data_IF_493441728511
#
_entry.id   IF_493441728511
#
_cell.length_a   1.000
_cell.length_b   1.000
_cell.length_c   1.000
_cell.angle_alpha   90.00
_cell.angle_beta   90.00
_cell.angle_gamma   90.00
#
_symmetry.space_group_name_H-M   'P 1'
#
loop_
_entity.id
_entity.type
_entity.pdbx_description
1 polymer ?
#
# COMPACT_ATOMS: atom_id res chain seq x y z
N UNK A 1 75.89 -48.05 -32.74
CA UNK A 1 74.87 -48.21 -31.35
C UNK A 1 73.66 -46.99 -31.11
N UNK A 2 72.95 -47.53 -31.33
CA UNK A 2 71.43 -46.28 -30.76
C UNK A 2 71.69 -44.74 -31.05
N UNK A 3 70.47 -44.13 -32.52
CA UNK A 3 69.32 -44.21 -32.03
C UNK A 3 69.06 -42.63 -31.26
N UNK A 4 68.73 -41.42 -31.91
CA UNK A 4 67.51 -41.38 -31.48
C UNK A 4 67.50 -39.62 -32.30
N UNK A 5 66.72 -39.12 -33.23
CA UNK A 5 66.41 -37.93 -33.76
C UNK A 5 65.02 -37.80 -32.89
N UNK A 6 64.79 -37.00 -31.85
CA UNK A 6 63.67 -36.23 -32.13
C UNK A 6 63.32 -34.99 -32.66
N UNK A 7 63.00 -35.19 -33.70
CA UNK A 7 62.15 -34.18 -34.95
C UNK A 7 61.53 -34.28 -35.51
N UNK A 8 59.73 -35.41 -35.79
CA UNK A 8 59.33 -35.29 -36.02
C UNK A 8 57.66 -35.10 -35.73
N UNK A 9 57.50 -34.34 -34.56
CA UNK A 9 56.04 -34.30 -33.76
C UNK A 9 55.90 -32.34 -33.58
N UNK A 10 56.42 -32.18 -34.18
CA UNK A 10 55.85 -30.39 -34.10
C UNK A 10 54.85 -29.66 -35.23
N UNK A 11 54.43 -30.33 -36.08
CA UNK A 11 53.44 -29.63 -37.22
C UNK A 11 51.54 -29.92 -36.92
N UNK A 12 51.94 -31.19 -36.17
CA UNK A 12 50.00 -31.63 -35.82
C UNK A 12 49.44 -31.29 -34.61
N UNK A 13 49.87 -30.20 -33.95
CA UNK A 13 48.86 -29.64 -32.61
C UNK A 13 48.87 -28.35 -32.82
N UNK A 14 49.12 -27.87 -34.07
CA UNK A 14 48.65 -26.16 -34.32
C UNK A 14 47.51 -26.35 -35.52
N UNK A 15 47.25 -27.41 -36.23
CA UNK A 15 46.29 -27.43 -36.96
C UNK A 15 44.64 -27.42 -36.32
N UNK A 16 44.69 -28.63 -35.30
CA UNK A 16 43.57 -28.35 -34.69
C UNK A 16 43.07 -27.10 -34.10
N UNK A 17 44.25 -26.18 -33.30
CA UNK A 17 43.80 -25.11 -32.71
C UNK A 17 43.66 -23.79 -33.27
N UNK A 18 44.05 -23.82 -34.75
CA UNK A 18 42.97 -22.76 -35.70
C UNK A 18 42.14 -22.92 -35.86
N UNK A 19 41.76 -24.67 -36.07
CA UNK A 19 40.45 -24.67 -36.86
C UNK A 19 39.34 -24.86 -35.85
N UNK A 20 39.87 -24.50 -34.44
CA UNK A 20 38.89 -24.46 -33.01
C UNK A 20 38.96 -23.03 -33.23
N UNK A 21 39.53 -22.14 -33.15
CA UNK A 21 39.97 -20.79 -33.00
C UNK A 21 38.87 -20.03 -34.20
N UNK A 22 39.02 -20.73 -35.48
CA UNK A 22 38.20 -20.02 -36.61
C UNK A 22 36.90 -20.55 -36.94
N UNK A 23 36.55 -21.64 -35.53
CA UNK A 23 35.21 -21.62 -35.94
C UNK A 23 34.43 -21.23 -34.46
N UNK A 24 35.36 -20.91 -33.93
CA UNK A 24 34.54 -20.10 -32.58
C UNK A 24 34.16 -18.57 -33.04
N UNK A 25 35.28 -18.12 -33.81
CA UNK A 25 35.15 -17.13 -34.91
C UNK A 25 33.44 -17.01 -35.32
N UNK A 26 33.59 -18.21 -36.46
CA UNK A 26 32.59 -18.26 -37.45
C UNK A 26 31.29 -18.47 -36.49
N UNK A 27 31.08 -18.48 -35.34
CA UNK A 27 30.18 -19.35 -34.53
C UNK A 27 29.95 -18.02 -33.96
N UNK A 28 30.81 -17.07 -33.40
CA UNK A 28 30.34 -15.84 -32.86
C UNK A 28 29.69 -14.46 -34.26
N UNK A 29 30.51 -14.48 -35.32
CA UNK A 29 29.75 -13.95 -36.15
C UNK A 29 28.41 -14.41 -37.07
N UNK A 30 28.00 -16.13 -36.46
CA UNK A 30 26.74 -16.80 -37.32
C UNK A 30 25.86 -16.32 -36.11
N UNK A 31 26.19 -16.46 -34.61
CA UNK A 31 25.16 -16.04 -33.92
C UNK A 31 24.82 -14.17 -33.80
N UNK A 32 26.08 -13.25 -34.70
CA UNK A 32 25.52 -12.13 -34.27
C UNK A 32 24.85 -11.79 -35.93
N UNK A 33 24.99 -12.60 -36.93
CA UNK A 33 24.29 -12.69 -38.17
C UNK A 33 23.29 -12.85 -37.62
N UNK A 34 22.75 -14.16 -36.94
CA UNK A 34 21.60 -14.63 -36.48
C UNK A 34 20.84 -13.20 -35.47
N UNK A 35 21.57 -12.76 -34.72
CA UNK A 35 21.05 -11.50 -33.66
C UNK A 35 20.36 -9.89 -34.82
N UNK A 36 21.27 -9.98 -35.41
CA UNK A 36 21.54 -9.11 -37.03
C UNK A 36 19.73 -9.49 -37.72
N UNK A 37 19.89 -10.29 -37.93
CA UNK A 37 18.53 -11.00 -38.92
C UNK A 37 17.12 -11.27 -37.97
N UNK A 38 17.57 -11.61 -36.49
CA UNK A 38 16.04 -11.83 -35.63
C UNK A 38 15.69 -10.12 -35.70
N UNK A 39 16.85 -8.92 -35.54
CA UNK A 39 16.85 -7.28 -35.66
C UNK A 39 15.97 -7.04 -36.24
N UNK A 40 16.32 -7.35 -37.54
CA UNK A 40 15.99 -7.04 -39.29
C UNK A 40 14.57 -7.70 -39.74
N UNK A 41 14.20 -9.07 -39.18
CA UNK A 41 13.08 -9.96 -39.59
C UNK A 41 12.28 -9.21 -38.23
N UNK A 42 12.47 -8.84 -37.15
CA UNK A 42 11.46 -7.92 -36.43
C UNK A 42 11.18 -6.61 -36.88
N UNK A 43 11.91 -5.89 -38.07
CA UNK A 43 11.94 -4.60 -39.12
C UNK A 43 11.08 -4.61 -39.82
N UNK A 44 10.84 -6.13 -39.96
CA UNK A 44 10.35 -6.79 -41.99
C UNK A 44 8.78 -7.01 -41.84
N UNK A 45 8.25 -7.95 -40.60
CA UNK A 45 6.73 -8.35 -40.26
C UNK A 45 6.89 -6.76 -39.50
N UNK A 46 5.64 -6.66 -40.29
CA UNK A 46 4.50 -5.62 -39.78
C UNK A 46 3.86 -6.15 -38.15
N UNK A 47 4.13 -4.92 -37.15
CA UNK A 47 2.83 -6.07 -36.06
C UNK A 47 1.99 -5.90 -36.38
N UNK A 48 1.03 -6.93 -36.00
CA UNK A 48 -0.39 -7.44 -36.22
C UNK A 48 -1.18 -5.52 -35.92
N UNK A 49 -2.20 -4.84 -36.79
CA UNK A 49 -2.16 -3.35 -36.63
C UNK A 49 -2.69 -3.35 -34.97
N UNK A 50 -2.15 -2.46 -34.96
CA UNK A 50 -2.45 -1.45 -33.42
C UNK A 50 -4.01 -1.20 -33.59
N UNK A 51 -4.49 -1.47 -33.04
CA UNK A 51 -6.20 -0.78 -32.60
C UNK A 51 -5.64 0.44 -32.63
N UNK A 52 -6.82 1.07 -33.93
CA UNK A 52 -6.51 2.70 -33.99
C UNK A 52 -6.03 3.19 -33.02
N UNK A 53 -5.43 3.79 -33.02
CA UNK A 53 -4.49 4.92 -31.72
C UNK A 53 -5.52 6.18 -32.58
N UNK A 54 -6.73 6.64 -31.99
CA UNK A 54 -7.09 7.66 -31.54
C UNK A 54 -5.79 8.60 -31.26
N UNK A 55 -5.14 9.09 -32.28
CA UNK A 55 -4.53 10.16 -31.97
C UNK A 55 -5.49 11.73 -31.58
N UNK A 56 -5.91 11.73 -30.16
CA UNK A 56 -5.88 12.91 -29.21
C UNK A 56 -4.83 14.05 -29.81
N UNK A 57 -5.65 15.26 -30.73
CA UNK A 57 -4.57 16.21 -31.06
C UNK A 57 -3.75 16.52 -29.65
N UNK A 58 -3.11 16.88 -30.06
CA UNK A 58 -1.85 17.68 -28.96
C UNK A 58 -2.71 19.54 -28.51
N UNK A 59 -3.81 19.28 -28.22
CA UNK A 59 -4.35 20.98 -27.81
C UNK A 59 -2.76 21.11 -26.82
N UNK A 60 -2.11 22.32 -27.03
CA UNK A 60 -1.93 23.39 -26.19
C UNK A 60 -2.89 23.53 -25.27
N UNK A 61 -3.29 23.06 -23.95
CA UNK A 61 -4.22 23.25 -23.04
C UNK A 61 -3.37 24.84 -22.59
N UNK A 62 -3.77 26.03 -23.11
CA UNK A 62 -4.05 27.21 -22.11
C UNK A 62 -5.07 26.31 -20.59
N UNK A 63 -4.08 27.10 -19.85
CA UNK A 63 -5.00 26.20 -18.07
C UNK A 63 -6.24 26.97 -18.00
N UNK A 64 -6.97 26.50 -18.55
CA UNK A 64 -8.91 26.57 -18.02
C UNK A 64 -8.52 25.91 -17.12
N UNK A 65 -9.19 26.49 -16.27
CA UNK A 65 -9.54 25.94 -14.65
C UNK A 65 -11.03 25.27 -15.26
N UNK A 66 -10.81 24.07 -15.36
CA UNK A 66 -12.21 23.07 -15.81
C UNK A 66 -13.48 22.86 -14.53
N UNK A 67 -14.65 23.37 -14.41
CA UNK A 67 -15.48 23.01 -13.67
C UNK A 67 -15.00 21.83 -12.87
N UNK A 68 -15.15 21.76 -11.51
CA UNK A 68 -14.87 20.34 -10.86
C UNK A 68 -16.17 19.47 -11.42
N UNK A 69 -16.06 18.87 -11.37
CA UNK A 69 -16.85 17.66 -11.81
C UNK A 69 -17.63 17.02 -10.44
N UNK A 70 -18.47 17.44 -10.33
CA UNK A 70 -19.55 16.92 -9.38
C UNK A 70 -19.68 15.78 -8.97
N UNK A 71 -20.02 14.96 -10.43
CA UNK A 71 -20.51 13.75 -10.43
C UNK A 71 -19.39 12.54 -10.68
N UNK A 72 -19.35 11.30 -9.88
CA UNK A 72 -18.34 10.87 -10.13
C UNK A 72 -18.62 9.81 -11.37
N UNK A 73 -17.30 9.32 -12.54
CA UNK A 73 -17.76 8.54 -13.36
C UNK A 73 -18.56 7.26 -13.33
N UNK A 74 -19.30 6.57 -13.35
CA UNK A 74 -20.24 5.59 -13.42
C UNK A 74 -18.75 4.31 -13.19
N UNK A 75 -17.98 3.72 -14.64
CA UNK A 75 -16.81 3.08 -13.82
C UNK A 75 -15.69 3.56 -12.58
N UNK A 76 -15.27 4.68 -12.35
CA UNK A 76 -14.98 5.23 -11.40
C UNK A 76 -15.85 4.16 -10.04
N UNK A 77 -16.82 4.52 -9.96
CA UNK A 77 -17.44 4.29 -9.01
C UNK A 77 -17.41 2.16 -8.52
N UNK A 78 -17.75 1.67 -10.03
CA UNK A 78 -17.68 0.29 -10.22
C UNK A 78 -15.81 -0.04 -10.00
N UNK A 79 -15.15 0.26 -10.13
CA UNK A 79 -13.45 -0.16 -9.52
C UNK A 79 -13.15 0.42 -8.09
N UNK A 80 -13.75 1.58 -7.45
CA UNK A 80 -13.70 1.89 -6.49
C UNK A 80 -14.13 1.02 -5.73
N UNK A 81 -15.55 0.09 -5.95
CA UNK A 81 -16.34 -0.93 -5.57
C UNK A 81 -15.82 -2.49 -5.32
N UNK A 82 -14.62 -2.75 -6.90
CA UNK A 82 -14.21 -3.52 -6.48
C UNK A 82 -12.78 -3.82 -5.57
N UNK A 83 -12.13 -2.86 -5.06
CA UNK A 83 -11.70 -2.82 -4.34
C UNK A 83 -12.46 -2.84 -2.87
N UNK A 84 -13.37 -1.58 -2.10
CA UNK A 84 -13.62 -1.40 -0.38
C UNK A 84 -15.09 -1.99 -0.85
N UNK A 85 -15.74 -2.52 -1.84
CA UNK A 85 -17.41 -2.35 -1.56
C UNK A 85 -17.37 -3.94 -0.80
N UNK A 86 -18.49 -4.18 -0.34
CA UNK A 86 -19.15 -5.78 0.20
C UNK A 86 -20.50 -5.76 -0.44
N UNK A 87 -20.65 -6.68 -0.90
CA UNK A 87 -22.23 -7.54 -0.92
C UNK A 87 -22.62 -8.53 -0.12
N UNK A 88 -23.44 -8.07 0.51
CA UNK A 88 -23.93 -9.18 1.61
C UNK A 88 -25.46 -9.59 2.03
N UNK A 89 -25.57 -10.55 2.35
CA UNK A 89 -27.10 -11.41 2.98
C UNK A 89 -27.00 -11.67 4.61
N UNK A 90 -27.74 -11.20 5.27
CA UNK A 90 -27.47 -11.26 6.41
C UNK A 90 -29.11 -11.95 6.97
N UNK A 91 -28.46 -12.73 8.11
CA UNK A 91 -29.88 -13.22 9.00
C UNK A 91 -29.93 -12.83 10.43
N UNK A 92 -30.53 -11.73 10.81
CA UNK A 92 -30.73 -11.03 11.82
C UNK A 92 -31.59 -11.84 12.54
N UNK A 93 -31.44 -12.29 13.91
CA UNK A 93 -32.39 -12.81 14.74
C UNK A 93 -33.52 -11.38 15.27
N UNK A 94 -34.95 -12.44 14.48
CA UNK A 94 -36.22 -11.73 15.06
C UNK A 94 -37.51 -12.39 15.27
N UNK A 95 -37.62 -11.54 17.30
CA UNK A 95 -38.86 -12.32 17.44
C UNK A 95 -40.45 -11.56 16.21
N UNK A 96 -41.13 -12.54 16.64
CA UNK A 96 -42.42 -12.43 15.91
C UNK A 96 -43.09 -11.22 16.56
N UNK A 97 -43.67 -10.40 15.22
CA UNK A 97 -44.53 -11.00 13.96
C UNK A 97 -42.98 -10.67 12.75
N UNK A 98 -41.51 -10.40 13.09
CA UNK A 98 -40.64 -9.49 12.25
C UNK A 98 -40.02 -11.31 11.75
N UNK A 99 -39.58 -11.78 12.51
CA UNK A 99 -38.72 -12.84 12.51
C UNK A 99 -39.61 -14.20 11.90
N UNK A 100 -40.82 -14.03 11.15
CA UNK A 100 -41.47 -14.89 10.90
C UNK A 100 -41.28 -16.00 10.45
N UNK A 101 -41.86 -17.08 11.01
CA UNK A 101 -42.21 -18.98 10.29
C UNK A 101 -40.24 -19.85 11.09
N UNK A 102 -39.27 -19.04 10.50
CA UNK A 102 -37.80 -19.15 10.98
C UNK A 102 -36.61 -18.79 12.11
N UNK A 103 -37.47 -17.36 12.33
CA UNK A 103 -36.81 -16.71 13.41
C UNK A 103 -36.16 -15.85 13.25
N UNK A 104 -35.57 -15.74 11.98
CA UNK A 104 -34.86 -14.85 10.97
C UNK A 104 -35.31 -13.89 10.20
N UNK A 105 -34.67 -13.06 9.98
CA UNK A 105 -34.95 -11.64 8.95
C UNK A 105 -34.14 -11.55 8.27
N UNK A 106 -34.37 -12.12 6.76
CA UNK A 106 -33.38 -11.75 5.64
C UNK A 106 -33.07 -10.07 5.46
N UNK A 107 -32.13 -9.99 5.68
CA UNK A 107 -31.48 -8.51 4.87
C UNK A 107 -30.39 -8.61 4.00
N UNK A 108 -30.61 -7.85 3.13
CA UNK A 108 -29.47 -7.52 1.95
C UNK A 108 -29.23 -6.21 2.08
N UNK A 109 -27.13 -5.81 2.02
CA UNK A 109 -26.50 -5.01 2.26
C UNK A 109 -25.71 -4.92 1.21
N UNK A 110 -25.49 -3.88 0.63
CA UNK A 110 -24.08 -3.23 0.03
C UNK A 110 -23.68 -1.94 1.13
N UNK A 111 -22.38 -2.06 0.99
CA UNK A 111 -22.04 -1.28 1.52
C UNK A 111 -20.71 -1.14 1.55
N UNK A 112 -19.33 -0.08 1.75
CA UNK A 112 -18.13 0.43 1.61
C UNK A 112 -17.82 0.92 2.93
N UNK A 113 -16.87 0.79 3.72
CA UNK A 113 -16.39 1.57 4.66
C UNK A 113 -14.94 1.75 4.46
N UNK A 114 -14.82 3.05 5.29
CA UNK A 114 -13.42 4.00 5.07
C UNK A 114 -13.06 4.25 6.29
N UNK A 115 -11.77 4.82 6.34
CA UNK A 115 -11.25 5.74 7.33
C UNK A 115 -12.09 7.17 7.20
N UNK A 116 -12.44 7.99 8.20
CA UNK A 116 -13.36 9.20 8.03
C UNK A 116 -13.09 9.99 7.43
N UNK A 117 -11.69 10.06 7.37
CA UNK A 117 -10.79 11.32 6.37
C UNK A 117 -11.07 11.05 4.80
N UNK A 118 -11.92 9.99 4.43
CA UNK A 118 -12.66 9.79 3.29
C UNK A 118 -14.10 9.93 3.49
N UNK A 119 -14.67 10.20 4.35
CA UNK A 119 -16.04 10.82 4.23
C UNK A 119 -16.59 11.32 2.70
N UNK A 120 -16.23 12.24 3.00
CA UNK A 120 -16.40 13.29 1.43
C UNK A 120 -16.48 11.92 0.03
N UNK A 121 -15.77 11.24 -0.08
CA UNK A 121 -15.68 9.83 -1.20
C UNK A 121 -17.24 9.64 -0.67
N UNK A 122 -17.64 8.77 0.29
CA UNK A 122 -18.32 8.41 0.83
C UNK A 122 -19.73 9.39 0.11
N UNK A 123 -19.59 10.56 0.37
CA UNK A 123 -20.87 11.41 0.19
C UNK A 123 -20.88 11.68 -1.08
N UNK A 124 -19.44 11.66 -2.23
CA UNK A 124 -19.91 11.26 -3.56
C UNK A 124 -20.13 10.61 -3.86
N UNK A 125 -20.24 9.16 -3.38
CA UNK A 125 -20.40 8.00 -3.73
C UNK A 125 -22.08 7.81 -3.72
N UNK A 126 -22.38 8.16 -2.42
CA UNK A 126 -23.90 8.10 -2.18
C UNK A 126 -24.33 9.72 -3.26
N UNK A 127 -24.33 10.46 -3.41
CA UNK A 127 -25.11 11.40 -4.61
C UNK A 127 -24.74 10.42 -6.00
N UNK A 128 -24.11 9.96 -6.34
CA UNK A 128 -23.88 9.29 -7.49
C UNK A 128 -25.13 8.03 -7.73
N UNK A 129 -25.33 7.73 -6.45
CA UNK A 129 -26.44 6.58 -6.22
C UNK A 129 -27.58 7.32 -6.24
N UNK A 130 -27.93 8.54 -6.31
CA UNK A 130 -29.06 9.14 -6.32
C UNK A 130 -29.51 9.78 -4.76
N UNK A 131 -28.79 9.66 -4.21
CA UNK A 131 -28.42 9.86 -2.49
C UNK A 131 -29.47 8.72 -1.26
N UNK A 132 -29.24 7.59 -2.07
CA UNK A 132 -30.04 6.74 -1.05
C UNK A 132 -28.97 5.93 -0.43
N UNK A 133 -29.54 5.43 0.79
CA UNK A 133 -28.63 5.00 1.55
C UNK A 133 -28.59 5.55 2.90
N UNK A 134 -27.60 5.10 3.78
CA UNK A 134 -27.19 6.48 4.73
C UNK A 134 -26.07 5.63 5.20
N UNK A 135 -24.89 6.91 5.85
CA UNK A 135 -23.86 7.07 5.83
C UNK A 135 -23.57 7.16 7.62
N UNK A 136 -23.02 6.75 8.33
CA UNK A 136 -22.57 6.74 9.71
C UNK A 136 -21.15 6.34 10.07
N UNK A 137 -20.36 6.59 11.06
CA UNK A 137 -19.30 7.01 11.65
C UNK A 137 -19.49 6.31 13.04
N UNK A 138 -18.08 5.61 13.07
CA UNK A 138 -18.24 5.00 14.39
C UNK A 138 -16.88 5.48 15.30
N UNK A 139 -16.72 5.12 16.34
CA UNK A 139 -16.03 5.67 17.66
C UNK A 139 -14.70 5.86 17.23
N UNK A 140 -13.83 4.65 16.59
CA UNK A 140 -12.71 4.04 16.27
C UNK A 140 -12.32 5.18 15.29
N UNK A 141 -12.93 6.02 14.35
CA UNK A 141 -13.02 6.92 13.07
C UNK A 141 -12.69 6.09 11.68
N UNK A 142 -13.73 5.24 11.96
CA UNK A 142 -14.13 4.28 10.93
C UNK A 142 -15.66 5.15 10.49
N UNK A 143 -15.75 5.56 8.77
CA UNK A 143 -16.69 5.92 8.19
C UNK A 143 -17.83 4.55 7.50
N UNK A 144 -18.86 4.57 7.75
CA UNK A 144 -19.38 3.62 6.52
C UNK A 144 -21.03 4.11 6.06
N UNK A 145 -20.69 3.87 4.16
CA UNK A 145 -21.71 4.07 3.67
C UNK A 145 -22.57 2.66 3.27
N UNK A 146 -23.67 2.77 3.85
CA UNK A 146 -24.55 1.39 3.91
C UNK A 146 -26.09 1.58 3.29
N UNK A 147 -26.37 0.49 2.17
CA UNK A 147 -27.45 0.93 1.28
C UNK A 147 -27.89 -0.46 1.77
N UNK A 148 -29.29 -0.60 2.25
CA UNK A 148 -30.26 -2.15 2.67
C UNK A 148 -31.68 -1.97 2.16
N UNK A 149 -32.63 -1.12 2.25
CA UNK A 149 -33.93 -0.81 1.43
C UNK A 149 -33.56 -1.69 0.00
N UNK A 150 -34.60 -2.72 -0.29
CA UNK A 150 -35.06 -3.51 -1.06
C UNK A 150 -35.32 -2.32 -2.88
N UNK A 151 -35.76 -1.00 -2.00
CA UNK A 151 -35.85 -0.33 -3.19
C UNK A 151 -34.98 0.42 -3.43
N UNK A 152 -33.86 0.52 -2.70
CA UNK A 152 -32.33 1.22 -2.77
C UNK A 152 -31.29 0.54 -3.90
N UNK A 153 -31.96 -0.75 -3.01
CA UNK A 153 -30.97 -1.90 -3.79
C UNK A 153 -31.15 -1.98 -4.99
N UNK A 154 -32.31 -2.37 -5.60
CA UNK A 154 -32.74 -2.04 -6.67
C UNK A 154 -31.65 -0.85 -7.70
N UNK A 155 -31.68 0.27 -7.33
CA UNK A 155 -30.75 1.35 -7.67
C UNK A 155 -28.74 0.82 -7.48
N UNK A 156 -28.68 0.44 -6.84
CA UNK A 156 -27.21 -0.85 -6.64
C UNK A 156 -27.22 -1.78 -7.70
N UNK A 157 -28.26 -2.64 -7.83
CA UNK A 157 -28.45 -3.77 -8.99
C UNK A 157 -28.45 -3.04 -10.56
N UNK A 158 -29.27 -1.74 -10.71
CA UNK A 158 -29.18 -0.95 -11.81
C UNK A 158 -27.97 -0.98 -12.51
N UNK A 159 -26.87 -0.36 -11.18
CA UNK A 159 -25.66 0.49 -11.77
C UNK A 159 -24.78 -1.15 -12.22
N UNK A 160 -24.61 -2.28 -11.08
CA UNK A 160 -23.50 -2.71 -11.32
C UNK A 160 -23.84 -4.21 -12.46
N UNK A 161 -25.35 -4.14 -13.00
CA UNK A 161 -25.94 -4.63 -14.14
C UNK A 161 -24.94 -3.82 -15.48
N UNK A 162 -25.30 -2.41 -15.44
CA UNK A 162 -24.54 -1.46 -16.42
C UNK A 162 -23.25 -1.55 -16.42
N UNK A 163 -22.65 -1.14 -15.16
CA UNK A 163 -21.29 -1.13 -15.57
C UNK A 163 -20.72 -1.90 -14.06
N UNK A 164 -20.06 -3.38 -14.79
CA UNK A 164 -19.90 -4.58 -13.99
C UNK A 164 -18.53 -4.84 -13.14
N UNK A 165 -18.31 -5.00 -12.13
CA UNK A 165 -17.35 -5.60 -11.62
C UNK A 165 -16.59 -6.84 -12.46
N UNK A 166 -15.29 -6.58 -12.00
CA UNK A 166 -14.52 -7.67 -12.77
C UNK A 166 -13.35 -8.35 -12.13
N UNK A 167 -13.54 -8.35 -10.49
CA UNK A 167 -12.71 -8.79 -9.42
C UNK A 167 -13.15 -9.71 -9.28
N UNK A 168 -12.76 -11.05 -8.53
CA UNK A 168 -13.50 -11.85 -7.80
C UNK A 168 -14.71 -11.74 -7.03
N UNK A 169 -14.84 -10.05 -6.91
CA UNK A 169 -16.09 -10.03 -6.19
C UNK A 169 -17.14 -9.44 -6.82
N UNK A 170 -17.04 -9.48 -8.16
CA UNK A 170 -18.29 -9.82 -9.24
C UNK A 170 -19.04 -11.24 -8.89
N UNK A 171 -18.27 -12.52 -8.12
CA UNK A 171 -19.30 -13.59 -8.07
C UNK A 171 -19.81 -13.00 -6.45
N UNK A 172 -19.59 -12.55 -5.85
CA UNK A 172 -20.40 -12.20 -4.82
C UNK A 172 -21.45 -11.13 -4.83
N UNK A 173 -21.30 -10.16 -6.02
CA UNK A 173 -22.41 -9.74 -6.54
C UNK A 173 -23.19 -10.53 -7.17
N UNK A 174 -23.11 -10.99 -7.87
CA UNK A 174 -24.32 -12.27 -9.05
C UNK A 174 -24.73 -13.52 -7.92
N UNK A 175 -24.10 -13.44 -6.82
CA UNK A 175 -24.73 -14.10 -5.61
C UNK A 175 -25.86 -12.61 -4.93
N UNK A 176 -25.41 -11.94 -4.89
CA UNK A 176 -26.30 -11.10 -4.05
C UNK A 176 -27.50 -10.38 -4.51
N UNK A 177 -27.26 -10.20 -5.83
CA UNK A 177 -28.75 -10.16 -7.25
C UNK A 177 -29.64 -11.38 -7.23
N UNK A 178 -28.89 -12.76 -7.37
CA UNK A 178 -30.30 -13.80 -7.21
C UNK A 178 -30.94 -13.75 -5.87
N UNK A 179 -30.51 -13.08 -4.48
CA UNK A 179 -30.63 -13.22 -3.50
C UNK A 179 -31.94 -11.99 -3.10
N UNK A 180 -31.57 -10.68 -3.94
CA UNK A 180 -32.17 -9.68 -4.23
C UNK A 180 -33.46 -9.87 -5.27
N UNK A 181 -33.30 -10.53 -6.28
CA UNK A 181 -34.43 -11.26 -6.79
C UNK A 181 -36.00 -11.93 -5.88
N UNK A 182 -35.09 -12.70 -5.06
CA UNK A 182 -35.99 -14.04 -4.65
C UNK A 182 -36.94 -13.29 -3.55
N UNK A 183 -35.57 -12.06 -2.60
CA UNK A 183 -36.32 -11.01 -1.85
C UNK A 183 -37.57 -10.42 -2.53
N UNK A 184 -37.59 -9.59 -3.48
CA UNK A 184 -38.48 -9.21 -4.49
C UNK A 184 -39.18 -9.98 -4.93
N UNK A 185 -39.63 -11.27 -4.88
CA UNK A 185 -40.45 -12.22 -4.97
C UNK A 185 -41.26 -12.09 -3.72
N UNK A 186 -40.79 -11.98 -2.53
CA UNK A 186 -41.37 -12.20 -1.25
C UNK A 186 -41.23 -14.01 -1.48
N UNK A 187 -40.18 -14.03 -1.99
CA UNK A 187 -39.99 -16.07 -1.63
C UNK A 187 -39.26 -16.36 -0.61
N UNK A 188 -38.28 -15.47 0.35
CA UNK A 188 -38.16 -15.50 1.27
C UNK A 188 -39.01 -15.93 2.30
N UNK A 189 -40.26 -15.80 2.17
CA UNK A 189 -41.35 -15.69 3.50
C UNK A 189 -41.58 -17.88 3.21
N UNK A 190 -41.01 -17.97 2.27
CA UNK A 190 -41.29 -19.74 1.60
C UNK A 190 -40.14 -20.88 2.61
N UNK A 191 -40.05 -21.72 3.23
CA UNK A 191 -39.14 -22.75 2.93
C UNK A 191 -38.08 -23.08 2.13
N UNK A 192 -38.54 -23.04 1.07
CA UNK A 192 -37.65 -22.88 -0.27
C UNK A 192 -36.90 -21.82 -0.91
N UNK A 193 -37.83 -20.99 -0.88
CA UNK A 193 -36.88 -19.24 -0.49
C UNK A 193 -35.90 -18.91 0.54
N UNK A 194 -36.18 -19.20 1.58
CA UNK A 194 -34.78 -19.03 2.61
C UNK A 194 -33.95 -19.90 3.08
N UNK A 195 -34.52 -21.32 2.29
CA UNK A 195 -33.26 -22.29 2.48
C UNK A 195 -32.18 -22.18 1.29
N UNK A 196 -32.72 -21.56 -0.40
CA UNK A 196 -31.90 -21.12 -1.29
C UNK A 196 -31.30 -19.36 -1.04
N UNK A 197 -31.21 -19.01 -0.28
CA UNK A 197 -31.17 -17.96 0.69
C UNK A 197 -29.68 -17.93 1.17
N UNK A 198 -30.00 -19.11 2.39
CA UNK A 198 -28.92 -19.86 3.22
C UNK A 198 -28.40 -20.18 2.22
N UNK A 199 -28.14 -21.09 1.34
CA UNK A 199 -27.34 -22.20 0.12
C UNK A 199 -26.03 -20.95 -0.55
N UNK A 200 -26.66 -19.53 -0.90
CA UNK A 200 -26.19 -18.37 -1.76
C UNK A 200 -25.42 -17.31 -0.71
N UNK A 201 -25.92 -17.56 0.82
CA UNK A 201 -25.18 -17.15 1.60
C UNK A 201 -23.58 -18.04 2.25
N UNK A 202 -23.87 -19.05 1.80
CA UNK A 202 -23.44 -19.99 2.28
C UNK A 202 -21.64 -19.72 1.22
N UNK A 203 -21.82 -19.57 0.08
CA UNK A 203 -20.81 -19.14 -0.99
C UNK A 203 -20.45 -17.68 -1.10
N UNK A 204 -21.11 -16.92 -0.56
CA UNK A 204 -20.40 -15.49 -0.57
C UNK A 204 -19.79 -15.23 0.55
N UNK A 205 -18.58 -14.16 -0.04
CA UNK A 205 -17.44 -13.65 1.38
C UNK A 205 -17.07 -14.79 2.34
N UNK A 206 -16.97 -14.99 3.68
CA UNK A 206 -16.79 -16.00 4.03
C UNK A 206 -17.33 -17.14 4.75
N UNK A 207 -18.43 -17.13 3.62
CA UNK A 207 -19.52 -18.15 4.30
C UNK A 207 -19.86 -18.29 5.58
N UNK A 208 -21.34 -19.18 6.39
CA UNK A 208 -22.12 -19.13 7.59
C UNK A 208 -21.02 -19.03 8.54
N UNK A 209 -21.52 -18.93 9.86
CA UNK A 209 -20.61 -19.09 10.85
C UNK A 209 -21.01 -20.69 11.15
N UNK A 210 -20.30 -21.18 11.69
CA UNK A 210 -20.65 -22.42 12.06
C UNK A 210 -21.70 -23.10 13.00
N UNK A 211 -22.02 -21.85 13.73
CA UNK A 211 -23.05 -21.86 14.82
C UNK A 211 -24.69 -22.51 13.97
N UNK A 212 -24.53 -21.32 13.12
CA UNK A 212 -25.68 -21.18 11.87
C UNK A 212 -25.80 -22.21 11.12
N UNK A 213 -24.30 -22.61 10.53
CA UNK A 213 -24.68 -23.90 9.70
C UNK A 213 -25.36 -25.25 10.71
N UNK A 214 -25.30 -25.20 12.19
CA UNK A 214 -25.37 -26.76 12.38
C UNK A 214 -27.04 -26.11 12.75
N UNK A 215 -27.58 -24.98 12.42
CA UNK A 215 -29.40 -24.66 12.61
C UNK A 215 -29.99 -25.39 11.53
N UNK A 216 -29.07 -25.40 10.45
CA UNK A 216 -29.57 -25.73 8.82
C UNK A 216 -28.80 -27.11 8.50
N UNK A 217 -28.91 -28.23 8.72
CA UNK A 217 -27.94 -29.36 8.16
C UNK A 217 -28.29 -29.57 6.74
N UNK A 218 -27.77 -29.93 6.28
CA UNK A 218 -28.16 -30.34 5.20
C UNK A 218 -28.01 -29.55 3.55
N UNK A 219 -28.05 -28.10 4.40
CA UNK A 219 -27.57 -26.98 2.52
C UNK A 219 -26.78 -27.21 2.10
N UNK A 220 -26.57 -27.39 0.76
CA UNK A 220 -25.39 -27.88 0.15
C UNK A 220 -25.02 -26.10 -0.24
N UNK A 221 -24.12 -25.37 -0.14
CA UNK A 221 -23.59 -24.15 -1.03
C UNK A 221 -24.11 -24.34 -2.25
N UNK A 222 -24.37 -22.94 -2.88
CA UNK A 222 -24.40 -22.72 -4.50
C UNK A 222 -22.72 -22.77 -5.08
N UNK A 223 -23.01 -22.93 -6.03
CA UNK A 223 -21.15 -22.76 -6.87
C UNK A 223 -21.25 -21.90 -7.08
N UNK A 224 -19.83 -21.05 -6.27
CA UNK A 224 -19.58 -19.94 -5.96
C UNK A 224 -18.87 -19.23 -8.16
N UNK A 225 -19.20 -18.73 -8.57
CA UNK A 225 -18.86 -18.28 -9.92
C UNK A 225 -17.40 -18.13 -10.08
N UNK A 226 -16.22 -18.62 -10.69
CA UNK A 226 -15.44 -18.02 -10.78
C UNK A 226 -14.69 -17.17 -12.14
N UNK A 227 -14.58 -16.10 -11.96
CA UNK A 227 -14.03 -15.06 -12.77
C UNK A 227 -12.92 -15.09 -13.41
N UNK A 228 -13.59 -15.68 -14.84
CA UNK A 228 -12.57 -15.82 -15.69
C UNK A 228 -12.42 -14.88 -16.84
N UNK A 229 -10.75 -14.52 -17.23
CA UNK A 229 -10.71 -13.40 -18.47
C UNK A 229 -11.12 -12.17 -18.16
N UNK A 230 -11.40 -12.02 -17.13
CA UNK A 230 -11.62 -10.19 -16.95
C UNK A 230 -10.90 -9.39 -17.08
N UNK A 231 -11.31 -8.16 -17.55
CA UNK A 231 -10.94 -7.39 -18.63
C UNK A 231 -11.03 -5.57 -17.68
N UNK A 232 -9.58 -4.43 -18.13
CA UNK A 232 -10.15 -3.67 -17.82
C UNK A 232 -11.46 -3.02 -18.66
N UNK A 233 -12.20 -2.58 -18.18
CA UNK A 233 -13.65 -2.35 -19.07
C UNK A 233 -13.45 -0.76 -19.27
N UNK A 234 -12.83 0.34 -18.70
CA UNK A 234 -12.81 1.72 -19.04
C UNK A 234 -11.61 2.20 -18.15
N UNK A 235 -10.66 3.32 -18.43
CA UNK A 235 -9.80 3.77 -17.49
C UNK A 235 -9.88 4.74 -16.24
N UNK A 236 -11.31 4.46 -16.38
CA UNK A 236 -11.93 5.78 -15.08
C UNK A 236 -12.12 4.06 -13.92
N UNK A 237 -12.40 3.27 -14.25
CA UNK A 237 -12.19 1.50 -13.53
C UNK A 237 -11.03 2.00 -13.19
N UNK A 238 -9.85 1.74 -13.80
CA UNK A 238 -8.34 1.62 -13.25
C UNK A 238 -8.29 2.70 -12.03
N UNK A 239 -8.67 4.44 -12.35
CA UNK A 239 -8.70 5.39 -11.64
C UNK A 239 -9.44 5.02 -10.18
N UNK A 240 -10.35 4.00 -9.93
CA UNK A 240 -11.63 3.70 -9.23
C UNK A 240 -10.69 2.73 -8.31
N UNK A 241 -10.06 1.86 -9.12
CA UNK A 241 -9.30 0.92 -8.10
C UNK A 241 -8.14 0.96 -7.65
N UNK A 242 -7.28 1.79 -8.53
CA UNK A 242 -6.08 2.48 -7.67
C UNK A 242 -6.86 3.37 -6.80
N UNK A 243 -7.45 4.33 -6.49
CA UNK A 243 -8.11 4.69 -5.31
C UNK A 243 -8.56 3.86 -3.87
N UNK A 244 -8.47 2.97 -4.28
CA UNK A 244 -8.78 1.97 -3.40
C UNK A 244 -7.48 1.43 -2.79
N UNK A 245 -7.61 0.10 -3.72
CA UNK A 245 -6.02 -0.41 -3.37
C UNK A 245 -4.65 -0.07 -3.80
N UNK A 246 -4.17 1.18 -4.52
CA UNK A 246 -3.88 1.43 -4.50
C UNK A 246 -2.56 2.45 -3.07
N UNK A 247 -1.16 2.45 -3.52
CA UNK A 247 0.32 2.78 -3.28
C UNK A 247 0.48 3.59 -3.79
N UNK A 248 1.34 5.03 -3.81
CA UNK A 248 1.94 6.11 -4.18
C UNK A 248 2.97 5.85 -3.34
N UNK A 249 4.13 5.46 -3.34
CA UNK A 249 5.21 5.90 -2.32
C UNK A 249 6.66 6.40 -2.87
N UNK A 250 7.45 7.06 -1.75
CA UNK A 250 8.13 7.23 -2.04
C UNK A 250 9.35 6.68 -1.13
N UNK A 251 10.33 6.05 -2.05
CA UNK A 251 11.31 5.31 -0.43
C UNK A 251 13.02 6.23 -0.50
N UNK A 252 13.49 6.40 0.88
CA UNK A 252 14.68 6.78 0.62
C UNK A 252 15.54 6.18 1.57
N UNK A 253 16.40 5.53 1.14
CA UNK A 253 17.41 4.56 1.68
C UNK A 253 18.89 4.72 1.94
N UNK A 254 19.81 4.36 2.65
CA UNK A 254 21.25 4.85 2.53
C UNK A 254 21.55 4.30 1.25
N UNK A 255 21.99 5.08 0.97
CA UNK A 255 23.46 3.96 -0.63
C UNK A 255 24.50 5.14 -0.76
N UNK A 256 25.64 4.24 -1.09
CA UNK A 256 26.52 4.96 -1.52
C UNK A 256 26.98 5.75 -2.70
N UNK A 257 25.98 7.01 -2.38
CA UNK A 257 25.68 8.28 -3.45
C UNK A 257 26.28 9.43 -3.14
N UNK A 258 26.68 10.59 -3.82
CA UNK A 258 27.03 11.82 -3.07
C UNK A 258 26.27 12.57 -2.19
N UNK A 259 25.31 12.04 -2.11
CA UNK A 259 23.98 12.52 -0.97
C UNK A 259 24.25 11.61 0.30
N UNK A 260 24.62 9.72 0.17
CA UNK A 260 24.25 9.25 1.20
C UNK A 260 22.86 8.67 0.45
N UNK A 261 22.31 8.86 0.28
CA UNK A 261 20.41 8.05 -0.24
C UNK A 261 20.10 8.42 -1.04
N UNK A 262 19.77 7.17 -1.66
CA UNK A 262 18.89 6.90 -2.98
C UNK A 262 17.84 7.23 -2.59
N UNK A 263 16.55 7.69 -3.51
CA UNK A 263 15.61 8.14 -3.48
C UNK A 263 15.11 6.80 -4.45
N UNK A 264 13.53 6.39 -4.05
CA UNK A 264 12.70 5.33 -5.80
C UNK A 264 11.57 5.84 -5.68
N UNK A 265 10.74 6.32 -7.01
CA UNK A 265 9.42 6.21 -6.36
C UNK A 265 8.81 5.12 -7.37
N UNK A 266 7.77 4.79 -6.47
CA UNK A 266 6.87 3.34 -6.42
C UNK A 266 5.43 3.68 -7.05
N UNK A 267 4.58 2.98 -7.68
CA UNK A 267 3.52 2.93 -7.84
C UNK A 267 3.12 1.83 -7.74
N UNK A 268 1.62 1.10 -6.89
CA UNK A 268 1.85 -0.25 -6.16
C UNK A 268 0.15 -0.50 -6.50
N UNK A 269 -0.17 -1.68 -6.62
CA UNK A 269 -1.36 -2.04 -6.24
C UNK A 269 -1.44 -3.71 -5.66
N UNK A 270 -2.02 -3.58 -4.68
CA UNK A 270 -1.91 -4.81 -3.80
C UNK A 270 -3.32 -5.54 -3.97
N UNK A 271 -3.29 -7.06 -3.86
CA UNK A 271 -4.79 -7.63 -3.81
C UNK A 271 -4.05 -8.54 -3.87
N UNK A 272 -5.27 -9.86 -3.33
CA UNK A 272 -5.49 -11.55 -3.22
C UNK A 272 -5.22 -11.70 -4.20
N UNK A 273 -4.53 -13.22 -4.43
CA UNK A 273 -4.41 -14.14 -5.27
C UNK A 273 -5.14 -14.48 -6.16
N UNK A 274 -6.01 -14.69 -5.51
CA UNK A 274 -7.65 -14.54 -6.47
C UNK A 274 -8.03 -14.09 -7.50
N UNK A 275 -7.37 -12.61 -7.56
CA UNK A 275 -7.58 -11.79 -8.42
C UNK A 275 -5.68 -11.47 -9.56
N UNK A 276 -5.15 -12.32 -9.34
CA UNK A 276 -3.51 -12.34 -10.16
C UNK A 276 -3.89 -12.11 -11.33
N UNK A 277 -4.88 -13.11 -12.18
CA UNK A 277 -4.90 -12.68 -13.70
C UNK A 277 -4.96 -11.49 -14.12
N UNK A 278 -5.96 -10.40 -13.40
CA UNK A 278 -6.59 -8.92 -12.93
C UNK A 278 -5.51 -8.44 -13.15
N UNK A 279 -4.59 -8.76 -11.89
CA UNK A 279 -3.60 -7.94 -12.02
C UNK A 279 -2.27 -7.95 -13.26
N UNK A 280 -2.25 -8.48 -13.99
CA UNK A 280 -1.20 -9.21 -15.04
C UNK A 280 -1.61 -8.42 -15.78
N UNK A 281 -2.87 -8.10 -16.48
CA UNK A 281 -3.60 -7.04 -17.13
C UNK A 281 -3.06 -5.84 -17.08
N UNK A 282 -2.97 -5.45 -15.77
CA UNK A 282 -2.74 -4.18 -15.79
C UNK A 282 -0.83 -3.20 -16.12
N UNK A 283 -0.31 -4.76 -16.66
CA UNK A 283 0.66 -4.49 -17.11
C UNK A 283 0.63 -3.86 -18.42
N UNK A 284 0.12 -4.96 -19.74
CA UNK A 284 0.00 -4.46 -20.82
C UNK A 284 -0.65 -3.08 -20.96
N UNK A 285 -2.17 -3.11 -20.31
CA UNK A 285 -2.95 -2.08 -20.60
C UNK A 285 -1.99 -0.69 -20.15
N UNK A 286 -1.40 -0.41 -18.77
CA UNK A 286 -0.85 0.74 -18.70
C UNK A 286 0.89 0.76 -19.80
N UNK A 287 1.04 -0.63 -20.47
CA UNK A 287 2.43 -0.36 -21.14
C UNK A 287 3.73 -0.55 -19.93
N UNK A 288 3.39 -0.59 -18.68
CA UNK A 288 4.64 -0.76 -17.87
C UNK A 288 4.72 -1.51 -16.50
N UNK A 289 4.98 -1.51 -15.77
CA UNK A 289 5.08 -2.12 -14.33
C UNK A 289 5.74 -3.48 -14.44
N UNK A 290 5.21 -4.37 -13.46
CA UNK A 290 5.75 -5.99 -13.46
C UNK A 290 4.66 -6.41 -12.22
N UNK A 291 4.73 -8.04 -12.41
CA UNK A 291 3.94 -8.59 -11.21
C UNK A 291 4.73 -9.10 -10.13
N UNK A 292 4.49 -8.94 -9.02
CA UNK A 292 5.35 -9.38 -7.93
C UNK A 292 3.94 -10.44 -7.33
N UNK A 293 4.48 -11.97 -6.77
CA UNK A 293 3.68 -12.60 -5.93
C UNK A 293 4.39 -12.03 -4.89
N UNK A 294 3.36 -12.10 -3.50
CA UNK A 294 4.06 -12.53 -2.14
C UNK A 294 3.63 -13.30 -1.05
N UNK A 295 4.21 -13.76 -0.24
CA UNK A 295 4.05 -14.85 0.42
C UNK A 295 3.08 -15.11 0.93
N UNK A 296 2.28 -14.02 1.12
CA UNK A 296 0.92 -14.62 2.28
C UNK A 296 -0.69 -14.12 1.35
N UNK A 297 -0.11 -14.82 0.35
CA UNK A 297 -1.47 -14.73 -0.36
C UNK A 297 -1.60 -13.61 -1.10
N UNK A 298 -1.12 -12.58 -1.14
CA UNK A 298 -1.04 -11.53 -1.79
C UNK A 298 -0.19 -11.44 -2.74
N UNK A 299 -0.65 -10.59 -4.12
CA UNK A 299 -0.07 -10.62 -5.02
C UNK A 299 -0.15 -8.58 -5.35
N UNK A 300 0.93 -8.27 -5.97
CA UNK A 300 1.52 -7.01 -6.36
C UNK A 300 1.56 -6.27 -8.04
N UNK A 301 0.74 -5.60 -8.52
CA UNK A 301 1.47 -5.21 -9.61
C UNK A 301 2.18 -3.98 -9.20
N UNK A 302 3.52 -3.46 -9.56
CA UNK A 302 4.22 -2.26 -9.11
C UNK A 302 5.17 -2.24 -10.23
N UNK A 303 5.35 -0.46 -10.24
CA UNK A 303 5.97 0.63 -11.53
C UNK A 303 7.05 0.90 -10.36
N UNK A 304 8.43 1.43 -10.62
CA UNK A 304 9.29 1.47 -9.87
C UNK A 304 10.21 2.55 -11.43
N UNK A 305 10.23 1.96 -12.58
CA UNK A 305 10.70 2.62 -13.16
C UNK A 305 10.73 4.22 -13.60
N UNK A 306 11.90 5.01 -13.27
CA UNK A 306 11.16 6.58 -13.32
C UNK A 306 10.83 6.57 -14.44
N UNK A 307 10.69 6.65 -15.57
CA UNK A 307 10.60 7.26 -16.65
C UNK A 307 9.39 6.32 -17.07
N UNK A 308 8.82 5.27 -16.92
CA UNK A 308 7.43 4.73 -16.89
C UNK A 308 6.43 5.56 -15.91
N UNK A 309 6.70 5.58 -14.56
CA UNK A 309 6.22 6.61 -14.28
C UNK A 309 5.81 8.19 -14.52
N UNK A 310 6.83 8.90 -14.61
CA UNK A 310 6.77 10.12 -15.67
C UNK A 310 6.21 9.88 -16.60
N UNK A 311 6.59 8.83 -18.12
CA UNK A 311 5.62 9.54 -19.22
C UNK A 311 4.13 8.61 -19.41
N UNK A 312 4.22 7.80 -18.40
CA UNK A 312 2.98 6.95 -18.73
C UNK A 312 2.03 7.21 -17.31
N UNK A 313 2.31 7.04 -16.16
CA UNK A 313 1.94 6.55 -15.36
C UNK A 313 0.87 8.07 -14.69
N UNK A 314 1.56 9.09 -14.58
CA UNK A 314 1.57 10.20 -14.35
C UNK A 314 0.33 10.81 -15.16
N UNK A 315 0.98 11.12 -16.51
CA UNK A 315 -0.29 10.85 -17.67
C UNK A 315 -1.71 10.47 -17.76
N UNK A 316 -1.70 9.38 -16.90
CA UNK A 316 -2.92 8.05 -16.77
C UNK A 316 -3.92 8.91 -15.95
N UNK A 317 -3.64 9.43 -14.82
CA UNK A 317 -3.99 9.37 -13.32
C UNK A 317 -4.35 10.78 -13.76
N UNK A 318 -3.00 11.79 -14.15
CA UNK A 318 -3.63 13.29 -14.02
C UNK A 318 -5.05 13.55 -15.51
N UNK A 319 -5.21 12.58 -16.14
CA UNK A 319 -6.08 12.21 -17.04
C UNK A 319 -7.79 11.63 -16.67
N UNK A 320 -7.61 10.60 -15.85
CA UNK A 320 -7.83 9.87 -14.82
C UNK A 320 -7.49 9.71 -13.53
N UNK A 321 -8.58 10.54 -12.86
CA UNK A 321 -8.37 11.54 -11.80
C UNK A 321 -8.30 10.29 -10.77
N UNK A 322 -7.81 9.91 -9.67
CA UNK A 322 -7.51 9.68 -8.37
C UNK A 322 -8.60 10.12 -6.93
N UNK A 323 -9.04 10.09 -6.57
CA UNK A 323 -10.06 10.67 -5.74
C UNK A 323 -10.04 10.25 -4.41
N UNK A 324 -10.14 11.16 -3.16
CA UNK A 324 -10.79 10.86 -1.92
C UNK A 324 -8.96 11.38 -1.41
N UNK A 325 -9.12 10.96 0.05
CA UNK A 325 -7.91 11.59 0.74
C UNK A 325 -6.20 11.25 -0.48
N UNK A 326 -6.11 9.76 -1.22
CA UNK A 326 -5.03 9.40 -1.77
C UNK A 326 -4.88 10.59 -2.74
N UNK A 327 -5.75 11.37 -3.50
CA UNK A 327 -5.64 12.17 -4.24
C UNK A 327 -4.52 13.34 -4.14
N UNK A 328 -4.47 13.70 -3.38
CA UNK A 328 -3.54 14.83 -2.20
C UNK A 328 -2.15 14.01 -1.97
N UNK A 329 -2.39 12.48 -1.73
CA UNK A 329 -0.68 11.73 -1.73
C UNK A 329 0.05 11.49 -3.58
N UNK A 330 -1.61 11.41 -3.96
CA UNK A 330 -0.60 11.53 -6.09
C UNK A 330 -0.32 12.82 -6.37
N UNK A 331 -1.00 13.84 -5.76
CA UNK A 331 -0.20 15.52 -5.95
C UNK A 331 1.32 15.59 -5.56
N UNK A 332 1.64 15.38 -4.06
CA UNK A 332 3.19 15.20 -3.58
C UNK A 332 3.58 14.03 -4.01
N UNK A 333 3.23 12.76 -4.67
CA UNK A 333 4.03 12.03 -5.42
C UNK A 333 4.74 12.78 -6.57
N UNK A 334 3.59 13.15 -7.49
CA UNK A 334 3.89 13.77 -8.54
C UNK A 334 5.26 14.96 -8.46
N UNK A 335 4.94 15.63 -7.56
CA UNK A 335 5.89 16.64 -7.08
C UNK A 335 7.54 15.68 -6.55
N UNK A 336 7.19 14.93 -6.13
CA UNK A 336 8.64 13.64 -5.87
C UNK A 336 8.93 13.07 -7.15
N UNK A 337 8.08 12.77 -8.09
CA UNK A 337 8.47 12.19 -9.23
C UNK A 337 9.28 13.16 -10.53
N UNK A 338 8.37 14.38 -10.47
CA UNK A 338 9.22 15.48 -11.04
C UNK A 338 11.10 16.10 -11.10
N UNK A 339 11.13 16.04 -9.61
CA UNK A 339 12.79 15.85 -8.61
C UNK A 339 13.09 15.05 -9.15
N UNK A 340 12.94 13.48 -9.37
CA UNK A 340 13.46 12.75 -9.37
C UNK A 340 13.59 12.72 -11.02
N UNK A 341 12.63 12.85 -11.72
CA UNK A 341 12.95 12.29 -13.44
C UNK A 341 13.67 13.80 -14.07
N UNK A 342 14.41 15.15 -13.02
CA UNK A 342 14.85 16.19 -13.25
C UNK A 342 16.25 15.38 -12.75
N UNK A 343 16.36 14.75 -11.97
CA UNK A 343 17.82 14.68 -11.08
C UNK A 343 18.11 15.31 -10.08
N UNK A 344 17.06 15.88 -9.31
CA UNK A 344 16.97 17.03 -8.63
C UNK A 344 17.75 16.07 -7.51
N UNK A 345 17.21 15.02 -6.89
CA UNK A 345 17.29 13.95 -5.91
C UNK A 345 18.95 13.72 -5.57
N UNK A 346 19.45 14.04 -6.59
CA UNK A 346 21.36 14.13 -6.32
C UNK A 346 21.95 14.89 -5.81
N UNK A 347 20.93 16.59 -5.45
CA UNK A 347 21.46 17.62 -4.29
C UNK A 347 20.92 17.10 -3.10
N UNK A 348 21.75 18.07 -2.79
CA UNK A 348 20.83 18.62 -1.14
C UNK A 348 19.83 18.47 -1.02
N UNK A 349 19.78 19.89 -1.87
CA UNK A 349 18.19 20.55 -1.57
C UNK A 349 17.56 19.97 -2.28
N UNK A 350 17.52 19.48 -3.33
CA UNK A 350 16.24 18.66 -4.08
C UNK A 350 15.91 16.98 -3.00
N UNK A 351 17.18 16.55 -2.24
CA UNK A 351 16.83 15.65 -1.34
C UNK A 351 15.95 15.72 0.15
N UNK A 352 16.24 17.16 0.58
CA UNK A 352 15.51 17.78 1.60
C UNK A 352 14.15 18.07 1.08
N UNK A 353 13.87 18.84 -0.38
CA UNK A 353 12.78 18.65 -0.77
C UNK A 353 12.16 17.48 -1.01
N UNK A 354 12.35 16.68 -1.67
CA UNK A 354 11.59 15.12 -1.14
C UNK A 354 11.48 14.31 0.19
N UNK A 355 12.09 14.91 1.24
CA UNK A 355 11.93 14.30 2.28
C UNK A 355 10.34 14.85 3.03
N UNK A 356 10.73 16.94 2.87
CA UNK A 356 9.52 17.18 3.12
C UNK A 356 8.16 16.88 2.67
N UNK A 357 8.55 16.49 1.33
CA UNK A 357 7.35 15.58 0.58
C UNK A 357 6.66 14.45 1.35
N UNK A 358 7.28 13.65 1.38
CA UNK A 358 7.68 12.19 1.63
C UNK A 358 6.68 12.47 3.23
N UNK A 359 7.37 13.32 4.11
CA UNK A 359 6.49 13.30 5.60
C UNK A 359 5.51 14.00 5.38
N UNK A 360 4.49 14.67 4.40
CA UNK A 360 3.08 14.78 4.78
C UNK A 360 2.87 13.87 3.87
N UNK A 361 3.43 13.21 3.04
CA UNK A 361 2.29 12.04 2.44
C UNK A 361 1.85 10.85 3.33
N UNK A 362 0.67 9.98 2.72
CA UNK A 362 0.43 8.32 3.31
C UNK A 362 -0.22 8.75 5.02
N UNK A 363 0.26 7.94 5.25
CA UNK A 363 0.66 8.06 7.05
C UNK A 363 1.14 9.15 7.82
N UNK A 364 2.20 9.61 7.09
CA UNK A 364 2.75 11.38 7.50
C UNK A 364 1.60 12.18 7.61
N UNK A 365 0.60 12.16 6.52
CA UNK A 365 -0.49 13.30 6.63
C UNK A 365 -1.26 13.36 7.61
N UNK A 366 -1.80 11.92 8.49
CA UNK A 366 -2.46 12.09 9.72
C UNK A 366 -1.20 12.12 10.69
N UNK A 367 0.16 11.64 10.62
CA UNK A 367 0.66 12.23 11.54
C UNK A 367 1.27 13.48 11.96
N UNK A 368 0.84 14.31 10.83
CA UNK A 368 1.41 16.07 10.85
C UNK A 368 0.10 16.86 11.06
N UNK A 369 -0.93 16.37 10.86
CA UNK A 369 -2.26 16.93 11.41
C UNK A 369 -2.27 16.35 12.87
N UNK A 370 -1.93 15.34 13.43
CA UNK A 370 -2.35 14.60 15.12
C UNK A 370 -0.83 15.78 16.13
N UNK A 371 0.27 16.08 15.12
CA UNK A 371 1.25 16.62 15.94
C UNK A 371 1.09 18.27 15.74
N UNK A 372 0.51 18.54 14.50
CA UNK A 372 -0.05 20.26 15.19
C UNK A 372 -1.24 20.67 15.91
N UNK A 373 -2.20 19.78 15.99
CA UNK A 373 -3.18 19.56 17.11
C UNK A 373 -2.50 19.34 18.59
N UNK A 374 -1.10 18.99 18.84
CA UNK A 374 -0.76 19.01 20.16
C UNK A 374 -0.14 20.16 20.38
N UNK A 375 -0.12 21.33 19.10
CA UNK A 375 1.27 22.44 19.41
C UNK A 375 0.43 24.07 18.96
N UNK A 376 0.86 24.42 19.79
CA UNK A 376 0.35 26.36 19.69
C UNK A 376 -1.28 26.19 20.51
N UNK A 377 -1.89 27.07 19.52
CA UNK A 377 -3.32 27.14 19.69
C UNK A 377 -4.06 26.43 19.69
N UNK A 378 -3.55 25.37 18.43
CA UNK A 378 -4.60 24.18 18.40
C UNK A 378 -4.70 23.27 19.05
N UNK A 379 -3.87 22.98 20.40
CA UNK A 379 -4.28 22.40 21.35
C UNK A 379 -4.78 22.79 22.11
N UNK A 380 -5.69 22.04 22.66
CA UNK A 380 -6.91 22.72 23.39
C UNK A 380 -6.69 22.80 25.43
N UNK A 381 -4.91 22.41 25.35
CA UNK A 381 -4.97 22.94 26.43
C UNK A 381 -3.83 23.70 26.71
N UNK A 382 -3.53 24.88 25.48
CA UNK A 382 -2.39 26.04 24.79
C UNK A 382 -3.29 26.66 25.80
N UNK A 383 -2.66 27.78 26.60
CA UNK A 383 -2.22 28.76 27.58
C UNK A 383 -3.65 28.63 28.81
N UNK A 384 -4.19 27.18 29.25
CA UNK A 384 -4.48 26.98 30.14
C UNK A 384 -3.65 26.76 31.15
N UNK A 385 -3.92 26.98 32.44
CA UNK A 385 -3.59 26.89 33.86
C UNK A 385 -3.54 25.37 34.17
N UNK A 386 -2.89 24.56 34.18
CA UNK A 386 -3.07 22.96 34.83
C UNK A 386 -3.71 23.32 36.28
N UNK A 387 -4.34 21.78 36.60
CA UNK A 387 -4.21 21.90 37.93
C UNK A 387 -3.95 21.27 38.49
N UNK A 388 -3.65 21.46 40.57
CA UNK A 388 -2.63 21.28 41.05
C UNK A 388 -2.50 19.53 40.96
N UNK A 389 -4.10 19.20 40.88
CA UNK A 389 -4.50 17.60 40.88
C UNK A 389 -4.17 17.17 39.61
N UNK A 390 -4.23 17.49 38.51
CA UNK A 390 -3.74 17.37 37.10
C UNK A 390 -1.81 17.08 37.38
N UNK A 391 -1.49 18.24 37.62
CA UNK A 391 0.01 17.93 38.00
C UNK A 391 0.41 16.80 39.10
N UNK A 392 0.22 16.83 39.69
CA UNK A 392 0.27 15.35 40.52
C UNK A 392 -0.13 14.38 39.97
N UNK A 393 -1.06 14.11 39.54
CA UNK A 393 -1.10 12.94 38.47
C UNK A 393 -0.12 12.98 37.25
N UNK A 394 0.05 13.75 36.84
CA UNK A 394 1.57 13.55 36.10
C UNK A 394 2.51 13.02 36.51
N UNK A 395 3.05 12.83 37.89
CA UNK A 395 4.02 12.44 38.34
C UNK A 395 3.73 11.54 39.84
N UNK A 396 2.79 11.13 39.61
CA UNK A 396 2.08 10.40 40.62
C UNK A 396 3.10 9.12 40.36
N UNK A 397 3.21 7.86 39.30
CA UNK A 397 3.62 6.84 39.06
C UNK A 397 5.37 6.96 38.15
N UNK A 398 5.68 8.14 38.71
CA UNK A 398 7.06 8.26 38.21
C UNK A 398 8.16 8.19 39.40
N UNK A 399 7.45 7.88 40.31
CA UNK A 399 8.43 7.92 41.63
C UNK A 399 8.15 7.36 43.08
N UNK A 400 8.31 7.28 43.45
CA UNK A 400 7.83 6.38 45.12
C UNK A 400 6.92 5.40 44.96
N UNK A 401 6.27 4.62 46.10
CA UNK A 401 5.40 3.57 46.09
C UNK A 401 4.04 3.30 44.78
N UNK A 402 3.90 4.38 43.99
CA UNK A 402 3.41 4.21 43.29
C UNK A 402 3.83 3.65 42.07
N UNK A 403 5.29 4.00 41.67
CA UNK A 403 5.64 3.88 40.74
C UNK A 403 5.65 2.16 40.62
N UNK A 404 5.31 1.61 39.78
CA UNK A 404 5.26 0.41 39.42
C UNK A 404 6.31 -1.04 39.75
N UNK A 405 7.58 0.06 39.50
CA UNK A 405 9.14 -0.65 39.32
C UNK A 405 9.52 -0.08 41.08
N UNK A 406 8.47 0.34 41.85
CA UNK A 406 9.41 0.77 43.46
C UNK A 406 9.04 -0.58 44.03
N UNK A 407 10.10 -0.54 44.66
CA UNK A 407 11.10 -1.55 45.96
C UNK A 407 11.18 -2.84 44.58
N UNK A 408 10.98 -3.00 43.55
CA UNK A 408 11.18 -4.28 42.60
C UNK A 408 12.85 -4.66 42.38
N UNK A 409 13.58 -5.63 42.62
CA UNK A 409 14.59 -5.43 42.53
C UNK A 409 15.31 -5.30 40.86
N UNK A 410 16.48 -4.78 40.38
CA UNK A 410 16.76 -4.41 39.26
C UNK A 410 17.25 -6.07 38.56
N UNK A 411 17.23 -6.30 37.93
CA UNK A 411 17.51 -7.65 37.11
C UNK A 411 19.50 -7.48 36.73
N UNK A 412 19.92 -8.58 36.64
CA UNK A 412 21.51 -8.30 37.06
C UNK A 412 22.04 -7.64 35.56
N UNK A 413 21.30 -8.42 34.52
CA UNK A 413 21.23 -7.60 33.55
C UNK A 413 21.47 -5.93 33.01
N UNK A 414 20.28 -5.46 33.93
CA UNK A 414 20.00 -4.29 34.12
C UNK A 414 21.02 -3.34 35.04
N UNK A 415 21.57 -3.90 35.85
CA UNK A 415 22.54 -3.87 37.23
C UNK A 415 23.57 -3.68 36.42
N UNK A 416 24.23 -4.52 35.58
CA UNK A 416 25.37 -4.21 34.50
C UNK A 416 25.44 -3.46 33.65
N UNK A 417 24.27 -3.21 32.94
CA UNK A 417 24.12 -2.10 32.22
C UNK A 417 24.05 -0.51 32.73
N UNK A 418 24.06 -0.44 33.85
CA UNK A 418 24.16 0.85 34.80
C UNK A 418 25.48 0.78 35.80
N UNK A 419 26.47 -0.27 35.71
CA UNK A 419 27.38 -0.08 36.46
C UNK A 419 28.48 0.07 35.30
N UNK A 420 28.59 -0.46 34.01
CA UNK A 420 29.52 -0.15 33.00
C UNK A 420 29.57 1.34 32.97
N UNK A 421 31.41 1.34 33.23
CA UNK A 421 31.86 2.82 33.50
C UNK A 421 31.98 3.40 31.85
N UNK A 422 31.83 4.73 32.17
CA UNK A 422 32.08 5.62 31.19
C UNK A 422 33.59 7.04 31.47
N UNK A 423 33.88 6.79 30.75
CA UNK A 423 35.11 7.76 30.67
C UNK A 423 34.41 9.26 30.44
N UNK A 424 35.04 10.04 30.71
CA UNK A 424 34.54 11.67 30.72
C UNK A 424 35.49 12.46 30.54
N UNK A 425 35.81 13.20 29.38
CA UNK A 425 37.35 13.90 29.01
C UNK A 425 36.88 15.23 28.47
N UNK A 426 37.18 16.23 28.85
CA UNK A 426 37.10 17.62 28.69
C UNK A 426 37.39 18.02 27.21
N UNK A 427 36.64 18.18 26.26
CA UNK A 427 36.62 18.65 24.78
C UNK A 427 37.72 19.28 24.53
N UNK A 428 38.41 20.20 25.22
CA UNK A 428 39.11 21.37 24.90
C UNK A 428 40.48 21.02 24.80
N UNK A 429 41.01 20.52 26.20
CA UNK A 429 42.42 19.76 26.33
C UNK A 429 42.10 18.50 26.54
N UNK A 430 41.58 17.68 26.28
CA UNK A 430 41.58 16.10 26.16
C UNK A 430 42.45 15.38 27.94
N UNK A 431 41.71 16.32 28.92
CA UNK A 431 42.04 15.60 29.92
C UNK A 431 40.63 14.59 30.42
N UNK A 432 41.17 13.98 31.32
CA UNK A 432 40.30 13.12 32.05
C UNK A 432 39.78 13.68 33.14
N UNK A 433 37.85 13.92 33.02
CA UNK A 433 37.37 14.89 34.45
C UNK A 433 36.51 13.61 34.97
N UNK A 434 36.49 12.55 34.88
CA UNK A 434 36.35 11.30 35.66
C UNK A 434 35.88 9.87 34.89
N UNK A 435 35.31 8.82 35.87
CA UNK A 435 34.93 7.78 35.19
C UNK A 435 33.69 8.02 36.07
N UNK A 436 32.69 7.33 35.11
CA UNK A 436 31.36 7.68 36.03
C UNK A 436 30.57 6.17 35.40
N UNK A 437 29.74 5.21 36.33
CA UNK A 437 28.71 4.47 35.98
C UNK A 437 27.42 5.14 35.61
N UNK A 438 27.54 4.21 33.92
CA UNK A 438 26.41 4.71 33.24
C UNK A 438 25.32 6.14 33.35
N UNK A 439 24.75 5.55 34.40
CA UNK A 439 23.53 6.07 34.98
C UNK A 439 23.73 7.67 35.75
N UNK A 440 25.00 7.28 36.43
CA UNK A 440 25.62 8.20 36.81
C UNK A 440 26.09 9.51 35.91
N UNK A 441 26.86 9.31 35.67
CA UNK A 441 26.82 10.10 34.37
C UNK A 441 26.09 10.80 33.63
N UNK A 442 25.18 10.27 33.15
CA UNK A 442 23.64 10.31 32.47
C UNK A 442 23.00 11.91 33.52
N UNK A 443 23.07 11.48 34.63
CA UNK A 443 22.90 12.56 35.52
C UNK A 443 23.58 13.68 35.73
N UNK A 444 24.80 13.45 36.11
CA UNK A 444 26.03 14.63 36.32
C UNK A 444 26.31 15.33 34.98
N UNK A 445 26.05 14.56 34.32
CA UNK A 445 26.18 15.62 32.98
C UNK A 445 24.84 16.10 31.75
N UNK A 446 24.21 15.37 32.18
CA UNK A 446 22.75 15.96 32.10
C UNK A 446 22.63 15.38 30.60
N UNK A 447 23.05 14.30 29.73
CA UNK A 447 23.15 13.85 28.88
C UNK A 447 22.38 12.37 28.64
N UNK A 448 21.02 12.67 27.93
CA UNK A 448 20.50 11.29 27.43
C UNK A 448 21.07 10.10 27.24
N UNK A 449 20.33 9.01 27.78
CA UNK A 449 21.21 7.82 27.08
C UNK A 449 21.50 7.61 25.72
N UNK A 450 20.66 7.74 24.57
CA UNK A 450 20.28 7.74 23.38
C UNK A 450 21.69 8.61 22.97
N UNK A 451 21.56 9.67 23.29
CA UNK A 451 21.98 10.84 22.98
C UNK A 451 24.16 10.30 23.34
N UNK A 452 23.94 9.75 24.75
CA UNK A 452 25.53 9.05 25.47
C UNK A 452 26.36 7.89 24.68
N UNK A 453 25.01 6.94 23.66
CA UNK A 453 25.47 5.45 23.16
C UNK A 453 25.78 6.24 21.82
N UNK A 454 25.06 7.30 20.87
CA UNK A 454 25.54 8.14 19.92
C UNK A 454 26.40 8.68 20.11
N UNK A 455 27.40 9.12 20.88
CA UNK A 455 28.57 9.78 21.34
C UNK A 455 29.93 8.66 21.85
N UNK A 456 29.57 7.39 22.19
CA UNK A 456 30.59 6.24 22.30
C UNK A 456 30.09 6.26 20.62
N UNK A 457 29.16 6.08 19.92
CA UNK A 457 29.76 5.33 18.11
C UNK A 457 30.18 6.25 17.14
N UNK A 458 30.64 7.96 17.54
CA UNK A 458 30.92 9.28 17.22
C UNK A 458 31.81 9.45 17.30
N UNK A 459 32.05 9.40 18.74
CA UNK A 459 33.32 10.49 19.37
C UNK A 459 33.11 11.70 19.19
N UNK A 460 32.28 12.41 19.06
CA UNK A 460 31.73 13.55 19.14
C UNK A 460 31.39 14.40 20.71
N UNK A 461 31.60 15.00 20.62
CA UNK A 461 31.41 16.22 22.16
C UNK A 461 30.32 16.40 22.43
N UNK A 462 29.89 16.50 23.48
CA UNK A 462 28.34 16.90 23.91
C UNK A 462 28.70 17.82 25.05
N UNK A 463 28.48 19.08 25.37
CA UNK A 463 27.99 19.80 26.54
C UNK A 463 29.28 20.05 26.98
N UNK A 464 30.57 19.96 26.06
CA UNK A 464 31.90 20.42 26.21
C UNK A 464 32.79 19.32 26.71
N UNK A 465 31.94 18.02 26.83
CA UNK A 465 32.84 16.70 27.18
C UNK A 465 32.73 15.55 25.83
N UNK A 466 33.87 14.41 25.59
CA UNK A 466 34.24 13.64 24.74
C UNK A 466 33.71 12.54 25.72
N UNK A 467 32.84 11.39 25.63
CA UNK A 467 32.34 9.88 26.50
C UNK A 467 32.87 8.86 25.70
N UNK A 468 33.92 8.17 26.63
CA UNK A 468 33.72 7.10 26.23
C UNK A 468 33.66 5.89 26.46
N UNK A 469 33.45 4.35 26.05
CA UNK A 469 33.32 2.98 26.39
C UNK A 469 35.00 2.65 27.29
N UNK A 470 36.08 2.92 26.83
CA UNK A 470 37.40 2.24 27.00
C UNK A 470 37.98 3.60 27.61
N UNK A 471 39.14 3.63 28.44
CA UNK A 471 39.73 4.74 28.46
C UNK A 471 40.93 4.77 27.33
N UNK A 472 40.90 6.35 26.73
CA UNK A 472 41.94 6.74 25.86
C UNK A 472 43.30 7.06 26.26
N UNK A 473 44.10 6.51 25.58
CA UNK A 473 45.57 6.31 25.72
C UNK A 473 46.21 7.78 25.61
#
# INVERSE_FOLDING_TARGET
MKNNNILSTFPILIFPILILSFGYVLLRLLLNINRVYTSLVWALDSPPTPYPFVSLPLQASVVGVTPQQTSLHPYFVTGFADGEATFGVYFAKGAAPLGRKFGYIVKLYFGIMLHRKDRRLLEMIKDHFGGVGIISEDNRGDVSYKVGSIQDIAIIIKHFDKYPLVTQKLADYLLFKQAFELMSRKEHLTVEGFTKLIALRASMNLGLPDAFKALFPGVNPYEKPVIKDAQIPDPYWLAGFISAEGCLSVYIYKAETRTGFNVEVRVQITQHSRDLELLKKIIPYLGCGRFIQATRGDCNYVVTRILDIYTKVIPFFDKYCIVGVKSLDYADFKKAVEIVYAKGHLTEGGLEAIRKIKAGMNTGRSIQKMREAKLGEKNPMYGKTKSPEFLAMQTRDKSGAHNPMYGKPKSEETLAKLRKLVYVYNASDGSLEGTYPTAECCKTFKIGYGTLYKRFADGKAHGGFIYSREPKE
#
